data_IF_469865401468
#
_entry.id   IF_469865401468
#
_cell.length_a   1.000
_cell.length_b   1.000
_cell.length_c   1.000
_cell.angle_alpha   90.00
_cell.angle_beta   90.00
_cell.angle_gamma   90.00
#
_symmetry.space_group_name_H-M   'P 1'
#
loop_
_entity.id
_entity.type
_entity.pdbx_description
1 polymer ?
#
# COMPACT_ATOMS: atom_id res chain seq x y z
N UNK A 1 20.41 5.18 23.71
CA UNK A 1 19.14 5.06 22.82
C UNK A 1 20.16 4.50 21.77
N UNK A 2 18.92 3.62 21.19
CA UNK A 2 19.25 3.35 19.26
C UNK A 2 18.87 4.30 18.82
N UNK A 3 19.32 4.52 17.76
CA UNK A 3 18.84 5.38 16.64
C UNK A 3 17.66 5.14 16.03
N UNK A 4 16.67 5.62 15.70
CA UNK A 4 15.15 5.62 15.14
C UNK A 4 15.26 4.20 13.77
N UNK A 5 14.47 4.16 13.29
CA UNK A 5 14.30 2.97 12.29
C UNK A 5 13.94 4.24 11.22
N UNK A 6 14.77 4.15 10.02
CA UNK A 6 14.37 5.11 8.71
C UNK A 6 13.62 4.07 8.14
N UNK A 7 12.25 4.64 7.99
CA UNK A 7 11.44 4.22 7.23
C UNK A 7 10.61 4.78 5.68
N UNK A 8 10.90 4.47 4.55
CA UNK A 8 10.19 5.45 3.57
C UNK A 8 9.61 4.61 3.00
N UNK A 9 8.22 5.27 2.97
CA UNK A 9 6.96 4.80 1.78
C UNK A 9 6.71 5.27 0.53
N UNK A 10 6.56 4.83 -0.40
CA UNK A 10 5.67 5.09 -1.73
C UNK A 10 4.43 4.28 -1.70
N UNK A 11 3.62 5.20 -1.33
CA UNK A 11 2.46 5.10 -1.65
C UNK A 11 1.17 5.57 -2.70
N UNK A 12 0.15 5.41 -3.16
CA UNK A 12 -0.88 5.62 -3.76
C UNK A 12 -1.77 6.77 -3.37
N UNK A 13 -1.89 6.77 -1.87
CA UNK A 13 -2.82 7.85 -1.20
C UNK A 13 -2.65 7.99 -0.07
N UNK A 14 -2.87 8.87 0.65
CA UNK A 14 -2.55 9.78 1.97
C UNK A 14 -3.77 9.16 2.90
N UNK A 15 -4.76 8.11 2.56
CA UNK A 15 -5.33 6.99 3.40
C UNK A 15 -5.10 5.88 3.80
N UNK A 16 -4.13 5.47 2.49
CA UNK A 16 -3.09 4.26 2.34
C UNK A 16 -1.65 4.72 3.66
N UNK A 17 -0.82 5.40 3.16
CA UNK A 17 -0.39 5.97 4.06
C UNK A 17 -0.56 5.62 6.22
N UNK A 18 -1.92 6.18 6.22
CA UNK A 18 -2.13 6.23 7.82
C UNK A 18 -2.38 4.78 7.90
N UNK A 19 -3.00 3.86 7.31
CA UNK A 19 -3.20 2.68 7.74
C UNK A 19 -2.04 1.70 8.06
N UNK A 20 -0.63 2.32 7.15
CA UNK A 20 0.40 1.95 7.12
C UNK A 20 1.25 1.98 8.07
N UNK A 21 0.91 3.46 8.47
CA UNK A 21 1.65 4.01 9.50
C UNK A 21 1.21 3.62 11.05
N UNK A 22 -0.14 3.31 11.04
CA UNK A 22 -0.85 2.48 12.14
C UNK A 22 -0.38 1.11 12.18
N UNK A 23 -0.30 0.41 11.36
CA UNK A 23 0.60 -0.70 11.31
C UNK A 23 1.68 -0.93 11.64
N UNK A 24 2.84 -0.42 11.40
CA UNK A 24 4.20 -0.04 11.47
C UNK A 24 4.54 0.16 12.88
N UNK A 25 3.78 0.71 13.48
CA UNK A 25 3.48 1.24 15.22
C UNK A 25 3.65 0.32 15.75
N UNK A 26 2.18 -0.64 15.37
CA UNK A 26 2.15 -2.06 16.43
C UNK A 26 3.60 -2.71 15.34
N UNK A 27 3.86 -2.99 14.86
CA UNK A 27 4.67 -3.84 14.53
C UNK A 27 6.30 -3.57 15.04
N UNK A 28 6.17 -2.37 15.71
CA UNK A 28 7.43 -1.81 16.15
C UNK A 28 7.52 -2.30 17.40
N UNK A 29 6.17 -2.27 17.89
CA UNK A 29 6.10 -2.24 19.31
C UNK A 29 6.97 -0.98 20.41
N UNK A 30 6.55 -0.10 20.23
CA UNK A 30 7.71 1.28 20.99
C UNK A 30 8.99 1.39 20.73
N UNK A 31 9.42 0.99 19.67
CA UNK A 31 10.73 0.81 18.81
C UNK A 31 10.38 2.12 17.79
N UNK A 32 11.52 3.74 18.46
CA UNK A 32 11.23 4.64 17.51
C UNK A 32 11.95 4.34 16.02
N UNK A 33 11.21 5.21 15.34
CA UNK A 33 10.93 5.04 13.86
C UNK A 33 10.95 6.46 13.44
N UNK A 34 11.39 6.91 11.91
CA UNK A 34 11.32 8.30 11.49
C UNK A 34 10.36 7.38 9.83
N UNK A 35 9.38 8.27 9.53
CA UNK A 35 8.73 7.09 8.78
C UNK A 35 8.41 8.82 7.68
N UNK A 36 9.26 8.82 6.57
CA UNK A 36 8.84 9.87 5.18
C UNK A 36 8.18 9.07 4.06
N UNK A 37 7.38 9.73 3.59
CA UNK A 37 6.94 9.72 2.73
C UNK A 37 7.49 10.56 1.15
N UNK A 38 7.77 9.39 0.36
CA UNK A 38 7.98 9.58 -1.25
C UNK A 38 7.22 10.01 -2.03
N UNK A 39 6.01 9.50 -1.88
CA UNK A 39 4.76 9.56 -3.47
C UNK A 39 4.23 9.34 -2.69
N UNK A 40 2.37 9.82 -2.40
CA UNK A 40 2.56 11.46 -3.26
C UNK A 40 3.56 12.31 -2.63
N UNK A 41 4.49 13.03 -3.24
CA UNK A 41 5.27 14.49 -2.03
C UNK A 41 4.24 15.08 -1.05
N UNK A 42 4.83 14.89 0.19
CA UNK A 42 4.72 15.20 1.34
C UNK A 42 4.14 17.27 1.17
N UNK A 43 4.61 17.85 0.42
CA UNK A 43 4.35 18.89 0.12
C UNK A 43 2.93 19.54 -0.62
N UNK A 44 2.60 18.48 -0.99
CA UNK A 44 1.17 18.37 -2.19
C UNK A 44 0.29 17.28 -1.29
N UNK A 45 0.65 16.67 -1.15
CA UNK A 45 -0.61 15.35 -0.28
C UNK A 45 -1.06 16.08 0.51
N UNK A 46 -0.97 17.11 1.22
CA UNK A 46 -1.63 17.20 3.00
C UNK A 46 -2.39 18.90 2.52
N UNK A 47 -1.81 19.41 1.00
CA UNK A 47 -2.71 20.33 1.19
C UNK A 47 -4.25 20.66 0.59
N UNK A 48 -4.89 19.40 0.76
CA UNK A 48 -6.20 18.76 -0.17
C UNK A 48 -6.61 19.35 -0.64
N UNK A 49 -5.75 19.89 -2.06
CA UNK A 49 -5.91 20.48 -3.59
C UNK A 49 -6.82 18.97 -4.51
N UNK A 50 -5.64 17.42 -3.95
CA UNK A 50 -5.96 16.46 -4.90
C UNK A 50 -4.90 16.58 -5.86
N UNK A 51 -4.30 17.48 -6.82
CA UNK A 51 -2.89 17.61 -6.93
C UNK A 51 -2.07 16.65 -6.31
N UNK A 52 -1.09 15.68 -7.05
CA UNK A 52 -0.21 14.75 -6.20
C UNK A 52 1.56 15.25 -6.65
N UNK A 53 2.21 15.89 -6.25
CA UNK A 53 3.38 15.68 -6.49
C UNK A 53 3.75 16.57 -8.08
N UNK A 54 4.62 15.76 -8.80
CA UNK A 54 5.22 16.03 -10.09
C UNK A 54 4.92 14.79 -10.81
N UNK A 55 4.94 14.19 -10.02
CA UNK A 55 4.90 12.86 -10.29
C UNK A 55 2.97 11.90 -10.51
N UNK A 56 2.39 12.83 -10.12
CA UNK A 56 0.78 12.49 -10.17
C UNK A 56 0.35 11.80 -9.21
N UNK A 57 -0.78 11.89 -8.65
CA UNK A 57 -1.62 10.62 -7.43
C UNK A 57 -1.72 9.27 -7.76
N UNK A 58 -2.30 8.59 -7.13
CA UNK A 58 -2.73 6.97 -7.11
C UNK A 58 -1.45 6.27 -7.53
N UNK A 59 -1.65 4.92 -8.19
CA UNK A 59 -0.59 4.15 -8.82
C UNK A 59 0.08 4.37 -10.09
N UNK A 60 -0.49 5.58 -10.40
CA UNK A 60 0.29 6.28 -11.70
C UNK A 60 1.05 6.54 -11.14
N UNK A 61 1.52 7.57 -10.12
CA UNK A 61 2.56 8.12 -9.89
C UNK A 61 3.19 7.11 -8.91
N UNK A 62 2.86 6.33 -8.25
CA UNK A 62 3.47 4.94 -7.86
C UNK A 62 4.58 4.47 -8.52
N UNK A 63 3.94 3.93 -9.87
CA UNK A 63 4.53 3.19 -11.19
C UNK A 63 5.89 4.48 -11.70
N UNK A 64 5.45 5.17 -11.71
CA UNK A 64 6.66 6.59 -12.15
C UNK A 64 7.54 6.37 -11.34
N UNK A 65 7.10 6.38 -10.09
CA UNK A 65 8.44 6.58 -9.03
C UNK A 65 9.49 5.04 -8.90
N UNK A 66 8.69 4.06 -8.93
CA UNK A 66 9.36 2.77 -9.40
C UNK A 66 9.87 3.02 -10.62
N UNK A 67 9.70 3.41 -12.07
CA UNK A 67 10.60 3.19 -13.47
C UNK A 67 12.07 4.59 -12.80
N UNK A 68 11.64 5.65 -12.43
CA UNK A 68 12.42 6.99 -11.90
C UNK A 68 13.58 5.86 -10.71
N UNK A 69 13.23 5.29 -9.92
CA UNK A 69 14.31 4.47 -9.21
C UNK A 69 15.37 3.46 -10.24
N UNK A 70 14.57 3.22 -11.34
CA UNK A 70 15.63 2.37 -11.84
C UNK A 70 16.25 3.22 -13.24
N UNK A 71 15.57 4.65 -13.21
CA UNK A 71 16.74 5.69 -14.05
C UNK A 71 17.59 6.24 -13.36
N UNK A 72 18.00 5.82 -11.84
CA UNK A 72 18.99 6.58 -10.70
C UNK A 72 19.78 5.53 -10.49
N UNK A 73 19.23 4.42 -10.59
CA UNK A 73 19.95 3.34 -10.30
C UNK A 73 20.46 2.01 -10.96
N UNK A 74 19.61 1.58 -12.13
CA UNK A 74 19.65 0.22 -12.71
C UNK A 74 18.93 -0.43 -12.02
N UNK A 75 18.61 -0.97 -11.06
CA UNK A 75 17.77 -1.53 -10.09
C UNK A 75 17.85 -0.76 -8.95
N UNK A 76 16.44 -1.38 -8.21
CA UNK A 76 15.76 -0.41 -6.52
C UNK A 76 17.18 -0.89 -5.94
N UNK A 77 17.68 -2.01 -5.85
CA UNK A 77 19.32 -2.64 -4.56
C UNK A 77 20.43 -1.50 -5.13
N UNK A 78 20.09 -0.60 -6.03
CA UNK A 78 21.46 0.36 -6.22
C UNK A 78 20.69 1.94 -6.31
N UNK A 79 19.40 2.00 -5.89
CA UNK A 79 18.76 3.15 -6.14
C UNK A 79 19.10 3.99 -4.46
N UNK A 80 20.11 5.03 -4.70
CA UNK A 80 20.96 5.94 -3.13
C UNK A 80 19.71 5.80 -2.53
N UNK A 81 18.15 5.75 -2.81
CA UNK A 81 16.96 5.87 -1.81
C UNK A 81 17.02 4.22 -1.00
N UNK A 82 16.97 3.52 -1.82
CA UNK A 82 17.14 2.00 -1.06
C UNK A 82 18.62 1.83 0.03
N UNK A 83 19.70 2.51 -0.01
CA UNK A 83 20.49 2.35 0.13
C UNK A 83 20.94 3.48 1.35
N UNK A 84 20.47 4.29 1.48
CA UNK A 84 20.29 5.34 2.77
C UNK A 84 19.00 5.20 3.82
N UNK A 85 18.13 4.25 3.50
CA UNK A 85 16.73 3.77 4.71
C UNK A 85 17.09 2.51 5.31
N UNK A 86 16.67 2.27 6.32
CA UNK A 86 16.48 1.19 6.72
C UNK A 86 15.21 0.34 6.27
N UNK A 87 14.65 0.72 5.92
CA UNK A 87 13.33 0.34 5.10
C UNK A 87 12.77 0.80 4.11
N UNK A 88 12.53 0.26 2.98
CA UNK A 88 11.69 0.71 1.91
C UNK A 88 10.42 0.30 1.76
N UNK A 89 8.99 0.90 1.84
CA UNK A 89 8.14 0.37 1.92
C UNK A 89 7.18 0.44 0.44
N UNK A 90 6.80 -0.18 -0.38
CA UNK A 90 6.46 0.11 -1.72
C UNK A 90 4.97 -0.57 -1.66
N UNK A 91 3.99 -0.01 -1.58
CA UNK A 91 2.58 0.05 -1.61
C UNK A 91 1.95 0.29 -2.61
N UNK A 92 1.22 -0.52 -2.86
CA UNK A 92 0.26 -0.67 -4.04
C UNK A 92 -0.99 -1.76 -4.26
N UNK A 93 -2.34 -1.07 -4.40
CA UNK A 93 -3.50 -1.83 -4.14
C UNK A 93 -3.75 -2.63 -5.68
N UNK A 94 -3.92 -4.07 -5.61
CA UNK A 94 -4.30 -4.66 -6.30
C UNK A 94 -5.27 -4.76 -7.48
N UNK A 95 -6.54 -3.64 -7.39
CA UNK A 95 -7.13 -2.86 -8.13
C UNK A 95 -6.84 -2.90 -9.79
N UNK A 96 -5.57 -2.47 -9.52
CA UNK A 96 -4.64 -2.12 -10.37
C UNK A 96 -4.43 -2.99 -11.46
N UNK A 97 -4.08 -3.99 -11.36
CA UNK A 97 -3.90 -5.88 -12.00
C UNK A 97 -4.88 -5.79 -13.08
N UNK A 98 -5.91 -5.56 -12.53
CA UNK A 98 -7.25 -5.34 -14.06
C UNK A 98 -7.34 -4.01 -14.95
N UNK A 99 -6.68 -2.87 -14.83
CA UNK A 99 -6.55 -2.00 -16.08
C UNK A 99 -5.70 -2.34 -17.09
N UNK A 100 -7.18 -1.70 -18.45
CA UNK A 100 -6.47 -2.21 -19.56
C UNK A 100 -5.68 -0.80 -20.16
N UNK A 101 -4.41 -1.53 -21.12
CA UNK A 101 -3.17 -0.66 -21.24
C UNK A 101 -4.21 0.65 -22.06
N UNK A 102 -5.49 0.28 -23.17
CA UNK A 102 -6.18 1.48 -23.69
C UNK A 102 -6.63 2.50 -22.42
N UNK A 103 -6.71 2.56 -21.70
CA UNK A 103 -7.65 3.50 -20.43
C UNK A 103 -6.54 4.50 -19.48
N UNK A 104 -4.89 3.78 -20.11
CA UNK A 104 -3.46 4.30 -19.66
C UNK A 104 -3.30 5.59 -20.50
N UNK A 105 -3.69 5.79 -22.08
CA UNK A 105 -2.91 7.04 -23.00
C UNK A 105 -3.40 7.99 -22.32
N UNK A 106 -4.41 8.77 -21.55
CA UNK A 106 -4.71 9.75 -20.99
C UNK A 106 -3.42 9.96 -19.64
N UNK A 107 -2.98 8.76 -18.98
CA UNK A 107 -1.96 8.93 -17.75
C UNK A 107 -0.66 9.06 -17.76
N UNK A 108 -0.01 9.27 -19.07
CA UNK A 108 1.23 9.07 -19.43
C UNK A 108 2.39 8.10 -19.11
N UNK A 109 1.53 7.21 -18.95
CA UNK A 109 2.30 5.65 -18.57
C UNK A 109 2.23 4.63 -19.99
N UNK A 110 2.13 5.02 -20.66
CA UNK A 110 2.56 4.29 -22.29
C UNK A 110 3.57 3.49 -22.43
N UNK A 111 3.36 2.32 -22.36
CA UNK A 111 4.53 0.89 -22.50
C UNK A 111 4.75 0.95 -21.33
N UNK A 112 5.04 1.24 -20.09
CA UNK A 112 4.96 1.06 -18.71
C UNK A 112 4.60 0.26 -18.06
N UNK A 113 3.23 -0.46 -19.03
CA UNK A 113 2.27 -0.86 -18.08
C UNK A 113 2.07 -2.39 -19.36
N UNK A 114 2.61 -2.79 -20.20
CA UNK A 114 2.55 -3.70 -20.98
C UNK A 114 2.43 -5.20 -20.86
N UNK A 115 2.24 -5.13 -19.30
CA UNK A 115 2.36 -6.53 -18.33
C UNK A 115 0.91 -6.68 -17.53
N UNK A 116 -0.30 -5.83 -17.85
CA UNK A 116 -1.22 -5.63 -17.58
C UNK A 116 -2.32 -5.74 -18.87
N UNK A 117 -3.32 -6.03 -18.33
CA UNK A 117 -4.08 -6.60 -16.54
C UNK A 117 -3.23 -8.06 -16.56
N UNK A 118 -3.43 -7.86 -15.02
CA UNK A 118 -2.36 -9.46 -14.90
C UNK A 118 -3.74 -9.97 -13.90
N UNK A 119 -4.32 -9.56 -13.44
CA UNK A 119 -5.52 -9.85 -12.62
C UNK A 119 -5.85 -11.57 -13.03
N UNK A 120 -6.39 -12.02 -11.78
CA UNK A 120 -6.68 -13.35 -11.36
C UNK A 120 -7.95 -13.57 -10.53
N UNK A 121 -8.96 -14.67 -11.07
CA UNK A 121 -10.17 -14.74 -9.88
C UNK A 121 -9.56 -14.79 -8.33
N UNK A 122 -10.06 -14.20 -7.85
CA UNK A 122 -9.95 -14.17 -6.14
C UNK A 122 -11.93 -15.45 -5.51
N UNK A 123 -11.40 -16.22 -4.60
CA UNK A 123 -9.93 -16.88 -3.68
C UNK A 123 -9.31 -17.52 -4.71
N UNK A 124 -7.66 -17.42 -4.22
CA UNK A 124 -6.97 -16.64 -2.72
C UNK A 124 -7.05 -15.04 -3.41
N UNK A 125 -6.70 -14.38 -2.21
CA UNK A 125 -6.60 -13.12 -2.82
C UNK A 125 -5.15 -12.96 -3.27
N UNK A 126 -4.20 -13.69 -2.89
CA UNK A 126 -2.83 -13.88 -3.17
C UNK A 126 -2.74 -13.70 -4.84
N UNK A 127 -3.51 -14.96 -5.52
CA UNK A 127 -3.47 -14.98 -6.89
C UNK A 127 -3.54 -13.92 -7.62
N UNK A 128 -3.66 -12.85 -7.71
CA UNK A 128 -3.82 -11.65 -7.88
C UNK A 128 -2.23 -10.74 -7.54
N UNK A 129 -2.28 -10.96 -5.80
CA UNK A 129 -0.67 -9.81 -5.08
C UNK A 129 0.21 -10.68 -5.96
N UNK A 130 0.46 -11.36 -5.95
CA UNK A 130 1.73 -12.20 -6.45
C UNK A 130 2.07 -12.14 -7.68
N UNK A 131 1.01 -12.27 -8.68
CA UNK A 131 1.63 -11.54 -9.87
C UNK A 131 1.71 -9.81 -9.85
N UNK A 132 0.93 -9.22 -9.55
CA UNK A 132 0.91 -7.96 -9.28
C UNK A 132 2.90 -7.49 -8.72
N UNK A 133 2.80 -7.69 -7.56
CA UNK A 133 4.25 -8.09 -7.03
C UNK A 133 5.54 -8.45 -7.74
N UNK A 134 5.11 -9.81 -8.56
CA UNK A 134 6.19 -10.21 -9.90
C UNK A 134 6.06 -8.58 -10.72
N UNK A 135 5.52 -7.95 -10.96
CA UNK A 135 5.54 -6.55 -12.05
C UNK A 135 6.33 -5.66 -11.27
N UNK A 136 6.11 -5.74 -9.87
CA UNK A 136 6.13 -4.90 -9.44
C UNK A 136 7.73 -4.69 -9.35
N UNK A 137 8.78 -5.92 -8.87
CA UNK A 137 9.92 -6.20 -8.98
C UNK A 137 10.54 -6.09 -10.68
N UNK A 138 9.73 -6.09 -11.20
CA UNK A 138 10.02 -5.62 -12.86
C UNK A 138 10.04 -4.26 -13.24
N UNK A 139 9.38 -3.66 -12.44
CA UNK A 139 9.25 -2.01 -12.85
C UNK A 139 10.10 -1.17 -12.12
N UNK A 140 11.19 -2.51 -10.83
CA UNK A 140 12.19 -1.61 -9.91
C UNK A 140 13.60 -2.04 -10.82
N UNK A 141 13.53 -3.21 -11.48
CA UNK A 141 14.41 -3.73 -12.34
C UNK A 141 15.02 -4.68 -11.40
N UNK A 142 14.15 -5.32 -10.87
CA UNK A 142 14.46 -6.69 -9.74
C UNK A 142 14.03 -7.90 -9.88
N UNK A 143 14.39 -8.84 -9.48
CA UNK A 143 13.77 -10.49 -9.76
C UNK A 143 13.25 -10.91 -8.62
N UNK A 144 13.91 -10.10 -7.47
CA UNK A 144 13.41 -11.02 -6.15
C UNK A 144 13.60 -9.05 -5.39
N UNK A 145 12.29 -9.47 -4.33
CA UNK A 145 12.60 -8.52 -3.03
C UNK A 145 13.92 -8.08 -2.25
N UNK A 146 14.29 -7.08 -2.29
CA UNK A 146 15.70 -6.78 -1.36
C UNK A 146 15.61 -6.78 -0.09
N UNK A 147 16.94 -7.21 0.75
CA UNK A 147 16.21 -7.33 1.78
C UNK A 147 15.86 -6.20 2.63
N UNK A 148 16.23 -4.98 1.91
CA UNK A 148 15.36 -3.65 3.02
C UNK A 148 14.28 -3.55 2.61
N UNK A 149 13.74 -3.67 1.61
CA UNK A 149 12.40 -3.37 0.93
C UNK A 149 11.12 -4.40 1.53
N UNK A 150 10.10 -3.84 1.29
CA UNK A 150 9.01 -4.68 1.31
C UNK A 150 7.56 -4.30 0.78
N UNK A 151 7.05 -4.90 -0.09
CA UNK A 151 6.04 -4.95 -1.11
C UNK A 151 5.14 -4.97 -0.19
N UNK A 152 4.05 -4.03 -0.18
CA UNK A 152 2.17 -3.88 0.60
C UNK A 152 1.28 -3.85 -0.63
N UNK A 153 0.26 -5.23 -0.50
CA UNK A 153 -0.17 -4.85 -1.84
C UNK A 153 -1.34 -5.74 -1.33
N UNK A 154 -2.35 -4.55 -0.88
CA UNK A 154 -3.60 -5.72 -0.87
C UNK A 154 -4.24 -6.05 -1.85
N UNK A 155 -5.21 -7.13 -1.41
CA UNK A 155 -5.87 -7.95 -2.29
C UNK A 155 -6.80 -6.74 -3.93
N UNK A 156 -7.01 -5.92 -3.24
CA UNK A 156 -8.35 -5.11 -4.15
C UNK A 156 -7.88 -3.56 -3.58
N UNK A 157 -8.11 -3.52 -2.33
CA UNK A 157 -7.91 -2.08 -1.43
C UNK A 157 -7.49 -2.21 -0.20
N UNK A 158 -6.72 -1.22 -0.05
CA UNK A 158 -6.86 -0.75 1.49
C UNK A 158 -7.21 -0.95 2.13
N UNK A 159 -8.88 -0.16 2.04
CA UNK A 159 -9.94 -0.19 2.48
C UNK A 159 -11.06 -1.24 2.95
N UNK A 160 -10.58 -2.76 1.92
CA UNK A 160 -11.00 -4.10 2.27
C UNK A 160 -10.67 -4.23 4.30
N UNK A 161 -9.45 -3.66 4.16
CA UNK A 161 -8.66 -3.82 5.34
C UNK A 161 -9.47 -3.00 7.07
N UNK A 162 -9.79 -1.64 6.72
CA UNK A 162 -11.02 -0.96 7.01
C UNK A 162 -12.00 -1.22 7.51
N UNK A 163 -12.54 -1.94 6.11
CA UNK A 163 -14.49 -2.41 6.68
C UNK A 163 -14.07 -3.26 7.39
N UNK A 164 -12.80 -4.27 7.17
CA UNK A 164 -13.06 -5.32 8.34
C UNK A 164 -13.06 -5.09 9.47
N UNK A 165 -11.91 -3.98 9.80
CA UNK A 165 -12.37 -3.47 11.39
C UNK A 165 -13.46 -2.96 11.78
N UNK A 166 -14.06 -1.43 10.68
CA UNK A 166 -15.35 -0.90 11.78
C UNK A 166 -16.30 -1.13 10.90
N UNK A 167 -16.64 -2.52 10.10
CA UNK A 167 -18.26 -3.11 9.50
C UNK A 167 -17.64 -4.69 9.44
N UNK A 168 -17.09 -5.33 10.71
CA UNK A 168 -17.07 -6.68 10.53
C UNK A 168 -18.32 -7.44 10.19
N UNK A 169 -19.55 -7.06 10.62
CA UNK A 169 -20.64 -7.63 9.76
C UNK A 169 -21.22 -7.37 9.05
N UNK A 170 -20.69 -6.00 7.98
CA UNK A 170 -20.95 -5.94 6.56
C UNK A 170 -21.34 -7.52 5.79
N UNK A 171 -22.58 -7.96 5.39
CA UNK A 171 -23.16 -8.81 4.64
C UNK A 171 -22.59 -9.12 3.32
N UNK A 172 -22.48 -8.13 2.91
CA UNK A 172 -21.86 -7.96 1.23
C UNK A 172 -20.02 -8.55 1.24
N UNK A 173 -19.28 -7.87 2.44
CA UNK A 173 -18.23 -8.26 2.54
C UNK A 173 -17.90 -9.46 2.70
N UNK A 174 -18.66 -10.18 4.05
CA UNK A 174 -18.71 -11.41 4.27
C UNK A 174 -19.03 -12.52 3.24
N UNK A 175 -20.19 -12.24 2.20
CA UNK A 175 -20.44 -13.09 1.74
C UNK A 175 -19.72 -13.51 0.35
N UNK A 176 -18.53 -11.92 0.16
CA UNK A 176 -17.26 -12.22 -0.89
C UNK A 176 -16.46 -12.54 -0.09
N UNK A 177 -15.91 -12.54 0.67
CA UNK A 177 -14.63 -12.15 1.68
C UNK A 177 -14.26 -10.58 1.43
N UNK A 178 -13.41 -10.33 2.33
CA UNK A 178 -13.27 -9.02 2.48
C UNK A 178 -12.23 -8.53 1.44
N UNK A 179 -10.98 -9.49 1.38
CA UNK A 179 -9.98 -8.95 0.48
C UNK A 179 -10.52 -9.41 -0.95
N UNK A 180 -11.41 -10.41 -1.08
CA UNK A 180 -12.11 -10.30 -2.73
C UNK A 180 -12.93 -9.42 -2.94
N UNK A 181 -13.69 -8.86 -2.20
CA UNK A 181 -14.88 -8.11 -2.57
C UNK A 181 -13.86 -6.93 -3.66
N UNK A 182 -14.67 -6.54 -5.04
CA UNK A 182 -14.22 -6.21 -6.24
C UNK A 182 -14.30 -4.29 -6.01
N UNK A 183 -15.14 -4.22 -5.35
CA UNK A 183 -14.95 -2.64 -5.00
C UNK A 183 -14.87 -2.35 -3.28
N UNK A 184 -13.93 -2.85 -2.49
CA UNK A 184 -13.94 -2.55 -1.26
C UNK A 184 -15.02 -1.09 -0.64
N UNK A 185 -13.94 -0.09 -1.43
CA UNK A 185 -14.52 1.55 -1.15
C UNK A 185 -15.74 1.61 -1.32
N UNK A 186 -16.37 0.99 -1.90
CA UNK A 186 -17.60 1.56 -2.18
C UNK A 186 -18.77 0.94 -1.11
N UNK A 187 -18.14 0.08 0.22
CA UNK A 187 -19.02 0.00 1.18
C UNK A 187 -18.98 0.93 1.62
N UNK A 188 -17.99 1.82 2.14
CA UNK A 188 -17.26 2.89 2.94
C UNK A 188 -18.89 3.71 3.14
N UNK A 189 -19.14 4.13 1.93
CA UNK A 189 -20.19 5.53 1.78
C UNK A 189 -21.53 4.94 2.56
N UNK A 190 -21.23 3.55 2.43
CA UNK A 190 -23.36 3.11 2.14
C UNK A 190 -23.59 2.57 3.70
N UNK A 191 -22.27 2.77 4.63
CA UNK A 191 -22.20 2.20 6.07
C UNK A 191 -23.74 3.22 6.58
N UNK A 192 -23.98 2.52 7.68
CA UNK A 192 -25.56 3.05 8.73
C UNK A 192 -25.10 4.42 8.97
N UNK A 193 -25.97 5.26 9.24
CA UNK A 193 -25.58 6.91 10.13
C UNK A 193 -25.21 5.88 11.98
N UNK A 194 -24.12 6.62 12.15
CA UNK A 194 -23.01 6.09 13.40
C UNK A 194 -22.32 5.30 12.45
N UNK A 195 -22.03 4.32 11.85
CA UNK A 195 -21.13 3.27 11.60
C UNK A 195 -19.99 4.04 10.41
N UNK A 196 -20.62 5.09 9.81
CA UNK A 196 -19.98 5.50 8.46
C UNK A 196 -18.42 5.91 8.38
N UNK A 197 -17.96 5.42 7.99
CA UNK A 197 -16.49 5.82 7.63
C UNK A 197 -16.09 6.39 5.96
N UNK A 198 -16.01 7.76 6.31
CA UNK A 198 -15.43 8.61 4.95
C UNK A 198 -14.62 8.06 4.59
N UNK A 199 -14.23 7.65 3.07
CA UNK A 199 -12.76 7.85 2.60
C UNK A 199 -12.02 9.72 2.40
N UNK A 200 -11.32 9.34 3.46
CA UNK A 200 -10.93 11.08 4.14
C UNK A 200 -9.59 10.91 5.28
N UNK A 201 -9.04 11.70 4.67
CA UNK A 201 -7.73 11.88 5.67
C UNK A 201 -8.08 11.99 7.48
N UNK A 202 -9.39 13.30 7.08
CA UNK A 202 -9.74 13.33 9.02
C UNK A 202 -10.09 12.29 9.54
N UNK A 203 -10.85 11.42 8.86
CA UNK A 203 -11.75 9.89 9.26
C UNK A 203 -10.63 8.82 9.69
N UNK A 204 -9.59 8.81 8.93
CA UNK A 204 -8.44 7.97 8.86
C UNK A 204 -7.46 8.66 10.14
N UNK A 205 -7.69 9.31 10.64
CA UNK A 205 -6.28 10.38 12.07
C UNK A 205 -7.87 10.64 13.33
N UNK A 206 -9.01 10.48 13.10
CA UNK A 206 -9.67 10.83 14.36
C UNK A 206 -9.89 9.24 14.66
N UNK A 207 -9.65 8.24 13.92
CA UNK A 207 -9.97 6.91 13.88
C UNK A 207 -8.69 5.77 14.32
N UNK A 208 -7.38 6.67 14.26
CA UNK A 208 -6.63 6.00 14.23
C UNK A 208 -5.72 4.98 15.08
N UNK A 209 -6.31 5.84 16.40
CA UNK A 209 -5.75 4.64 17.57
C UNK A 209 -6.68 2.76 16.84
N UNK A 210 -8.39 3.03 16.78
CA UNK A 210 -8.56 2.05 16.37
C UNK A 210 -8.21 1.43 15.30
N UNK A 211 -7.42 2.41 14.57
CA UNK A 211 -6.77 0.95 13.18
C UNK A 211 -5.42 0.04 14.55
N UNK A 212 -4.92 0.93 15.06
CA UNK A 212 -3.75 0.12 15.76
C UNK A 212 -4.15 -0.45 16.47
N UNK A 213 -5.15 -0.40 17.42
CA UNK A 213 -5.87 -1.58 18.05
C UNK A 213 -6.42 -2.95 17.41
N UNK A 214 -6.41 -2.69 16.50
CA UNK A 214 -7.54 -3.44 15.07
C UNK A 214 -6.17 -4.14 14.07
N UNK A 215 -5.22 -3.82 14.33
CA UNK A 215 -4.21 -3.94 13.49
C UNK A 215 -3.98 -5.83 13.57
N UNK A 216 -3.53 -6.30 14.61
CA UNK A 216 -3.20 -8.02 14.98
C UNK A 216 -4.80 -8.56 14.94
N UNK A 217 -5.50 -8.54 14.50
CA UNK A 217 -6.94 -8.74 14.37
C UNK A 217 -7.26 -8.92 12.80
N UNK A 218 -6.67 -8.00 12.14
CA UNK A 218 -6.34 -7.94 10.71
C UNK A 218 -5.76 -8.96 10.21
N UNK A 219 -4.33 -9.65 10.94
CA UNK A 219 -3.26 -10.00 10.63
C UNK A 219 -3.81 -11.42 10.76
N UNK A 220 -4.65 -11.76 11.68
CA UNK A 220 -4.80 -13.13 11.61
C UNK A 220 -6.36 -13.79 10.94
N UNK A 221 -6.84 -12.61 10.26
CA UNK A 221 -8.42 -12.62 9.12
C UNK A 221 -7.96 -12.74 7.87
N UNK A 222 -6.66 -11.47 7.26
CA UNK A 222 -6.74 -11.39 6.19
C UNK A 222 -5.61 -11.48 5.46
N UNK A 223 -5.12 -12.30 4.63
CA UNK A 223 -4.28 -12.85 4.10
C UNK A 223 -3.07 -11.87 3.92
N UNK A 224 -3.31 -10.53 3.17
CA UNK A 224 -2.39 -10.08 2.32
C UNK A 224 -2.09 -8.87 3.25
N UNK A 225 -2.83 -8.82 4.58
CA UNK A 225 -2.19 -8.18 6.25
C UNK A 225 -1.36 -8.88 6.76
N UNK A 226 -1.27 -10.20 6.56
CA UNK A 226 -0.33 -11.04 7.09
C UNK A 226 0.51 -11.16 6.43
N UNK A 227 0.24 -11.03 4.99
CA UNK A 227 1.91 -11.10 4.51
C UNK A 227 2.80 -10.12 4.46
N UNK A 228 1.88 -8.81 4.43
CA UNK A 228 2.89 -7.45 4.90
C UNK A 228 3.42 -7.26 6.41
N UNK A 229 2.57 -8.20 7.40
CA UNK A 229 3.00 -7.77 8.61
C UNK A 229 4.43 -8.77 8.57
N UNK A 230 4.16 -10.18 8.02
CA UNK A 230 5.87 -11.12 8.13
C UNK A 230 6.71 -10.23 7.34
N UNK A 231 6.50 -9.94 6.09
CA UNK A 231 7.74 -9.53 5.33
C UNK A 231 8.30 -8.36 6.01
N UNK A 232 7.19 -7.04 6.65
CA UNK A 232 7.99 -5.84 7.47
C UNK A 232 8.47 -6.73 8.11
N UNK A 233 8.37 -7.39 9.22
CA UNK A 233 8.58 -7.40 10.16
C UNK A 233 10.32 -8.66 9.94
N UNK A 234 10.23 -9.47 9.22
CA UNK A 234 11.41 -9.65 8.51
C UNK A 234 12.68 -9.01 8.28
N UNK A 235 12.09 -7.81 7.73
CA UNK A 235 13.19 -6.84 7.40
C UNK A 235 13.73 -6.03 8.28
N UNK A 236 12.54 -5.86 9.12
CA UNK A 236 12.84 -4.86 10.39
C UNK A 236 14.01 -5.91 11.56
N UNK A 237 13.99 -7.35 11.44
CA UNK A 237 14.43 -8.00 12.09
C UNK A 237 16.34 -7.92 12.04
N UNK A 238 16.22 -7.74 10.23
CA UNK A 238 17.65 -7.79 9.99
C UNK A 238 18.38 -6.36 10.45
N UNK A 239 17.78 -5.39 10.82
CA UNK A 239 18.47 -3.89 11.29
C UNK A 239 19.02 -3.89 12.73
N UNK A 240 20.02 -3.67 13.33
CA UNK A 240 20.29 -3.55 14.75
C UNK A 240 19.16 -2.85 15.49
#
# INVERSE_FOLDING_TARGET
>A
MSNPLRIWLVSEGITDYLVLKAAIEVMLNGRTFDLKLLQPDDSVAFTGQGQAGTLGGGWSGVLKWMRDSVGRGGQLSNDPVLVNTDILILHLDADVASVLPAENNDRGIDGLVSDLPCAVNCPPASATTDRLRTLMLKWVGETQTPANAVLCTPSKSTEAWIIALFSPADKEMIRRGFECHPNPASRLAVQKKGVKFPKSEKEYLSRYQEIMDGWNWLVEHLSEAQRFQNDFVAAARTIP
#
